data_IF_416211244717
#
_entry.id   IF_416211244717
#
_cell.length_a   1.000
_cell.length_b   1.000
_cell.length_c   1.000
_cell.angle_alpha   90.00
_cell.angle_beta   90.00
_cell.angle_gamma   90.00
#
_symmetry.space_group_name_H-M   'P 1'
#
loop_
_entity.id
_entity.type
_entity.pdbx_description
1 polymer ?
#
# COMPACT_ATOMS: atom_id res chain seq x y z
N UNK A 1 26.20 30.29 11.80
CA UNK A 1 24.69 29.13 10.55
C UNK A 1 25.60 29.84 9.05
N UNK A 2 26.32 28.24 8.69
CA UNK A 2 26.59 28.38 7.79
C UNK A 2 25.90 27.01 7.08
N UNK A 3 24.73 28.12 6.01
CA UNK A 3 24.04 27.04 4.54
C UNK A 3 25.03 26.55 4.41
N UNK A 4 25.49 25.10 3.90
CA UNK A 4 26.35 24.65 2.88
C UNK A 4 25.43 24.50 2.15
N UNK A 5 25.21 25.19 1.04
CA UNK A 5 24.03 24.54 0.03
C UNK A 5 25.10 23.40 -0.78
N UNK A 6 24.72 22.23 -0.28
CA UNK A 6 25.16 21.18 -0.88
C UNK A 6 24.65 20.75 -2.47
N UNK A 7 24.98 21.63 -3.01
CA UNK A 7 24.97 21.48 -4.82
C UNK A 7 25.24 20.12 -5.77
N UNK A 8 24.44 19.29 -5.69
CA UNK A 8 24.71 17.95 -6.60
C UNK A 8 25.14 18.76 -8.19
N UNK A 9 26.26 17.76 -7.94
CA UNK A 9 27.32 18.32 -9.19
C UNK A 9 26.67 17.59 -10.43
N UNK A 10 25.82 18.34 -11.57
CA UNK A 10 25.31 18.03 -12.94
C UNK A 10 26.04 16.46 -13.66
N UNK A 11 27.18 16.64 -12.78
CA UNK A 11 28.01 15.60 -13.76
C UNK A 11 27.91 14.21 -13.48
N UNK A 12 27.10 13.63 -12.21
CA UNK A 12 27.83 12.41 -12.19
C UNK A 12 25.90 11.79 -11.27
N UNK A 13 25.30 11.09 -12.31
CA UNK A 13 24.12 10.62 -12.12
C UNK A 13 24.06 9.44 -10.91
N UNK A 14 23.27 9.73 -9.94
CA UNK A 14 23.31 9.01 -8.46
C UNK A 14 23.35 7.93 -8.52
N UNK A 15 24.07 6.82 -8.44
CA UNK A 15 23.71 5.59 -8.01
C UNK A 15 22.91 4.62 -7.07
N UNK A 16 21.80 4.61 -7.67
CA UNK A 16 20.76 4.16 -6.02
C UNK A 16 20.06 2.50 -6.20
N UNK A 17 20.55 1.74 -5.37
CA UNK A 17 20.00 0.32 -4.92
C UNK A 17 18.81 0.23 -4.04
N UNK A 18 17.97 -0.51 -4.74
CA UNK A 18 17.01 -0.58 -3.81
C UNK A 18 17.45 -2.21 -3.71
N UNK A 19 17.42 -2.73 -2.27
CA UNK A 19 17.02 -3.96 -1.44
C UNK A 19 15.40 -4.31 -1.29
N UNK A 20 15.33 -5.29 -1.15
CA UNK A 20 13.82 -5.71 -1.19
C UNK A 20 13.85 -7.56 -0.65
N UNK A 21 13.12 -8.21 0.14
CA UNK A 21 13.22 -9.43 0.31
C UNK A 21 12.00 -10.27 -0.91
N UNK A 22 10.57 -9.59 -0.67
CA UNK A 22 9.79 -9.69 -2.11
C UNK A 22 9.22 -8.83 -2.63
N UNK A 23 9.06 -8.41 -3.98
CA UNK A 23 8.52 -7.54 -4.86
C UNK A 23 7.10 -7.43 -4.88
N UNK A 24 6.31 -6.36 -3.56
CA UNK A 24 5.36 -6.71 -3.35
C UNK A 24 5.15 -5.30 -4.08
N UNK A 25 3.79 -5.34 -4.30
CA UNK A 25 2.79 -3.90 -4.57
C UNK A 25 3.40 -2.85 -3.86
N UNK A 26 3.25 -2.96 -2.66
CA UNK A 26 3.82 -1.55 -1.46
C UNK A 26 5.22 -1.13 -2.48
N UNK A 27 6.18 -2.20 -1.97
CA UNK A 27 7.56 -1.79 -3.02
C UNK A 27 7.69 -1.41 -4.19
N UNK A 28 6.53 -1.99 -5.48
CA UNK A 28 6.68 -1.79 -6.80
C UNK A 28 6.42 -0.36 -6.88
N UNK A 29 5.34 0.12 -6.22
CA UNK A 29 4.62 1.35 -6.53
C UNK A 29 5.12 2.23 -5.62
N UNK A 30 5.84 2.24 -4.41
CA UNK A 30 6.58 3.11 -3.35
C UNK A 30 7.69 3.41 -3.76
N UNK A 31 8.11 3.15 -5.05
CA UNK A 31 10.11 4.01 -5.32
C UNK A 31 10.44 2.69 -6.47
N UNK A 32 10.11 1.64 -6.50
CA UNK A 32 10.66 0.51 -7.66
C UNK A 32 9.97 1.19 -9.21
N UNK A 33 9.31 1.39 -9.47
CA UNK A 33 8.48 1.81 -10.85
C UNK A 33 9.17 2.82 -11.43
N UNK A 34 9.39 4.14 -10.34
CA UNK A 34 9.90 5.50 -10.57
C UNK A 34 11.12 5.16 -10.77
N UNK A 35 11.64 4.43 -10.05
CA UNK A 35 13.44 4.74 -10.45
C UNK A 35 13.71 3.81 -11.83
N UNK A 36 13.04 2.66 -12.26
CA UNK A 36 12.78 2.19 -13.43
C UNK A 36 12.96 2.81 -14.69
N UNK A 37 11.45 4.05 -14.45
CA UNK A 37 11.15 4.93 -15.04
C UNK A 37 12.78 6.08 -15.38
N UNK A 38 12.95 6.80 -14.12
CA UNK A 38 14.15 7.42 -14.16
C UNK A 38 15.28 6.77 -14.94
N UNK A 39 15.67 5.72 -14.78
CA UNK A 39 16.56 4.95 -15.24
C UNK A 39 16.52 4.65 -16.46
N UNK A 40 15.69 4.20 -17.18
CA UNK A 40 15.34 4.01 -18.81
C UNK A 40 15.39 5.90 -19.39
N UNK A 41 15.11 6.73 -18.78
CA UNK A 41 15.36 8.16 -18.83
C UNK A 41 17.15 8.45 -19.10
N UNK A 42 17.97 7.92 -18.50
CA UNK A 42 19.33 8.49 -18.06
C UNK A 42 19.21 9.44 -16.87
N UNK A 43 18.21 9.58 -16.41
CA UNK A 43 18.20 10.75 -14.29
C UNK A 43 19.15 10.37 -13.67
N UNK A 44 18.60 8.77 -13.62
CA UNK A 44 19.87 7.42 -12.12
C UNK A 44 20.26 6.81 -12.97
N UNK A 45 21.41 5.83 -12.09
CA UNK A 45 21.78 4.43 -12.23
C UNK A 45 20.80 4.18 -11.06
N UNK A 46 19.92 2.65 -11.44
CA UNK A 46 19.19 2.15 -10.65
C UNK A 46 19.54 0.66 -10.75
N UNK A 47 19.48 0.04 -9.35
CA UNK A 47 19.69 -1.46 -9.39
C UNK A 47 18.85 -2.12 -8.81
N UNK A 48 17.40 -2.68 -8.68
CA UNK A 48 16.80 -3.80 -7.63
C UNK A 48 17.07 -4.85 -7.26
N UNK A 49 17.47 -5.63 -6.10
CA UNK A 49 17.96 -6.23 -5.96
C UNK A 49 17.68 -7.33 -4.56
N UNK A 50 16.96 -8.47 -5.34
CA UNK A 50 16.70 -9.00 -3.36
C UNK A 50 17.39 -9.48 -2.58
N UNK A 51 17.63 -9.39 -1.56
CA UNK A 51 18.33 -9.32 -0.36
C UNK A 51 19.42 -10.53 -0.16
N UNK A 52 18.73 -12.19 -0.62
CA UNK A 52 19.53 -12.90 -0.89
C UNK A 52 20.62 -13.09 -1.66
N UNK A 53 20.26 -12.50 -2.77
CA UNK A 53 21.07 -12.15 -4.20
C UNK A 53 21.77 -11.26 -3.96
N UNK A 54 22.21 -10.28 -3.06
CA UNK A 54 23.11 -9.29 -3.16
C UNK A 54 24.35 -9.51 -2.86
N UNK A 55 25.26 -8.98 -4.07
CA UNK A 55 26.68 -8.90 -3.42
C UNK A 55 27.33 -7.57 -3.16
N UNK A 56 28.61 -8.16 -2.94
CA UNK A 56 29.57 -6.56 -1.87
C UNK A 56 29.72 -5.95 -3.62
N UNK A 57 29.81 -6.35 -4.81
CA UNK A 57 29.87 -5.45 -6.33
C UNK A 57 28.70 -4.36 -5.83
N UNK A 58 27.10 -5.02 -5.42
CA UNK A 58 26.19 -3.85 -5.44
C UNK A 58 26.31 -2.99 -4.30
N UNK A 59 26.66 -3.12 -3.45
CA UNK A 59 26.70 -2.28 -2.03
C UNK A 59 28.02 -0.90 -2.41
N UNK A 60 29.42 -2.05 -2.96
CA UNK A 60 30.10 -0.89 -3.05
C UNK A 60 30.02 0.07 -4.33
N UNK A 61 29.13 -0.46 -5.39
CA UNK A 61 28.55 0.47 -6.29
C UNK A 61 27.45 1.41 -5.97
N UNK A 62 26.50 1.32 -4.72
CA UNK A 62 25.49 1.90 -4.56
C UNK A 62 26.19 3.38 -3.99
N UNK A 63 25.07 4.72 -4.20
CA UNK A 63 25.62 6.07 -3.86
C UNK A 63 24.21 6.08 -1.89
N UNK A 64 23.65 5.45 -2.74
CA UNK A 64 21.95 5.62 -1.72
C UNK A 64 21.56 4.11 -1.92
N UNK A 65 21.10 3.76 -0.69
CA UNK A 65 20.28 2.43 -0.43
C UNK A 65 18.57 2.55 0.04
N UNK A 66 18.11 2.26 -1.01
CA UNK A 66 16.53 2.12 -0.58
C UNK A 66 16.15 0.95 -0.07
N UNK A 67 15.89 0.54 1.23
CA UNK A 67 15.62 -0.19 2.28
C UNK A 67 13.90 -0.80 1.98
N UNK A 68 13.45 -1.33 1.16
CA UNK A 68 11.96 -2.24 1.09
C UNK A 68 11.81 -2.89 2.09
N UNK A 69 11.02 -2.34 3.21
CA UNK A 69 10.21 -2.73 4.44
C UNK A 69 10.90 -3.81 4.56
N UNK A 70 12.39 -3.74 4.77
CA UNK A 70 13.07 -4.84 5.46
C UNK A 70 12.94 -4.95 7.54
N UNK A 71 13.34 -5.58 7.95
CA UNK A 71 12.32 -5.78 9.48
C UNK A 71 13.07 -7.30 9.84
N UNK A 72 13.89 -7.82 9.33
CA UNK A 72 14.69 -9.00 9.85
C UNK A 72 16.40 -7.98 11.02
N UNK A 73 16.25 -9.16 11.45
CA UNK A 73 17.68 -8.81 12.43
C UNK A 73 19.12 -8.74 11.51
N UNK A 74 19.11 -9.70 10.44
CA UNK A 74 20.45 -9.85 9.35
C UNK A 74 19.89 -8.47 8.19
N UNK A 75 19.04 -8.02 8.18
CA UNK A 75 18.52 -6.19 7.24
C UNK A 75 19.04 -5.22 8.00
N UNK A 76 19.45 -5.30 9.68
CA UNK A 76 19.59 -4.42 10.52
C UNK A 76 20.96 -4.05 10.16
N UNK A 77 21.65 -5.54 10.78
CA UNK A 77 23.09 -5.51 10.97
C UNK A 77 23.51 -4.84 9.31
N UNK A 78 22.83 -5.11 8.38
CA UNK A 78 23.40 -4.99 7.19
C UNK A 78 23.20 -3.46 6.62
N UNK A 79 22.13 -2.84 6.96
CA UNK A 79 21.67 -1.39 7.50
C UNK A 79 22.66 -0.85 7.96
N UNK A 80 23.08 -1.04 9.47
CA UNK A 80 24.05 -0.58 9.96
C UNK A 80 25.21 -0.31 9.37
N UNK A 81 26.04 -1.34 8.63
CA UNK A 81 27.56 -1.46 8.09
C UNK A 81 27.38 -0.52 6.71
N UNK A 82 26.03 -0.49 5.89
CA UNK A 82 26.23 0.49 4.99
C UNK A 82 25.68 2.20 5.48
N UNK A 83 24.93 2.33 6.35
CA UNK A 83 25.24 3.68 7.24
C UNK A 83 26.86 3.54 7.81
N UNK A 84 27.74 2.91 8.43
CA UNK A 84 29.15 2.98 8.52
C UNK A 84 29.94 3.10 7.70
N UNK A 85 29.38 2.60 7.10
CA UNK A 85 30.07 2.90 5.28
C UNK A 85 29.93 4.18 4.37
N UNK A 86 29.28 5.08 5.23
CA UNK A 86 28.70 6.03 4.61
C UNK A 86 28.00 6.42 2.96
N UNK A 87 27.11 5.38 3.67
CA UNK A 87 25.94 5.22 2.20
C UNK A 87 24.42 5.58 2.77
N UNK A 88 23.89 6.62 1.92
CA UNK A 88 22.26 7.63 2.14
C UNK A 88 21.42 6.74 2.21
N UNK A 89 20.78 6.43 3.43
CA UNK A 89 19.92 5.34 3.37
C UNK A 89 18.45 5.75 3.36
N UNK A 90 17.52 5.20 2.54
CA UNK A 90 16.24 5.56 2.67
C UNK A 90 15.43 4.53 3.00
N UNK A 91 14.49 4.83 4.08
CA UNK A 91 13.96 3.53 4.75
C UNK A 91 12.25 3.72 3.20
N UNK A 92 11.62 3.00 3.11
CA UNK A 92 10.82 2.40 2.33
C UNK A 92 9.47 2.32 3.37
N UNK A 93 8.41 2.73 3.84
CA UNK A 93 7.40 2.25 4.74
C UNK A 93 5.97 3.02 4.36
N UNK A 94 4.98 2.17 3.86
CA UNK A 94 3.54 2.69 3.46
C UNK A 94 2.35 2.14 4.00
N UNK A 95 2.66 1.46 5.61
CA UNK A 95 1.78 0.68 6.42
C UNK A 95 2.35 1.53 7.87
N UNK A 96 1.48 1.68 8.95
CA UNK A 96 2.02 1.54 10.44
C UNK A 96 2.66 0.18 11.19
N UNK A 97 3.47 -0.10 10.63
CA UNK A 97 3.97 -1.41 10.85
C UNK A 97 4.36 -1.68 12.33
N UNK A 98 4.37 -0.23 12.90
CA UNK A 98 4.91 -0.16 14.13
C UNK A 98 3.42 -0.65 15.31
N UNK A 99 2.43 -0.35 14.57
CA UNK A 99 1.09 -0.34 15.19
C UNK A 99 0.00 -1.14 14.68
N UNK A 100 0.14 -2.76 13.98
CA UNK A 100 -0.84 -2.79 13.29
C UNK A 100 -1.73 -3.71 14.21
N UNK A 101 -3.14 -3.69 13.85
CA UNK A 101 -4.33 -3.88 14.87
C UNK A 101 -4.18 -5.98 14.89
N UNK A 102 -4.47 -6.27 15.62
CA UNK A 102 -4.37 -7.57 16.21
C UNK A 102 -5.19 -8.06 15.19
N UNK A 103 -6.17 -7.58 14.47
CA UNK A 103 -7.44 -7.88 13.41
C UNK A 103 -6.57 -8.13 12.55
N UNK A 104 -6.02 -7.62 11.84
CA UNK A 104 -5.08 -7.70 10.65
C UNK A 104 -4.00 -8.95 10.22
N UNK A 105 -4.31 -9.84 9.47
CA UNK A 105 -3.55 -11.09 9.12
C UNK A 105 -1.99 -11.09 9.50
N UNK A 106 -1.55 -9.67 9.48
CA UNK A 106 -0.24 -9.90 9.57
C UNK A 106 0.56 -9.45 11.16
N UNK A 107 -0.52 -8.84 11.56
CA UNK A 107 -0.38 -8.36 13.03
C UNK A 107 0.11 -9.82 14.10
N UNK A 108 -0.21 -10.64 13.62
CA UNK A 108 1.00 -11.86 14.38
C UNK A 108 2.78 -12.11 14.22
N UNK A 109 3.07 -11.04 13.07
CA UNK A 109 4.08 -11.27 12.53
C UNK A 109 4.87 -9.79 12.83
N UNK A 110 3.79 -8.86 12.81
CA UNK A 110 4.58 -7.32 13.21
C UNK A 110 4.60 -6.82 14.51
N UNK A 111 4.03 -7.59 15.11
CA UNK A 111 3.48 -7.21 16.86
C UNK A 111 4.72 -8.32 17.59
N UNK A 112 5.37 -8.97 16.76
CA UNK A 112 6.59 -9.98 17.48
C UNK A 112 7.56 -8.28 18.38
N UNK A 113 7.87 -8.51 19.49
CA UNK A 113 8.93 -7.63 19.85
C UNK A 113 10.30 -7.50 19.24
N UNK A 114 10.95 -8.85 18.75
CA UNK A 114 12.34 -8.39 17.74
C UNK A 114 11.79 -7.68 16.47
N UNK A 115 11.14 -7.83 15.91
CA UNK A 115 10.31 -7.40 14.82
C UNK A 115 10.37 -6.01 14.40
N UNK A 116 9.69 -5.69 15.75
CA UNK A 116 8.68 -4.21 16.15
C UNK A 116 10.59 -3.82 16.65
N UNK A 117 11.75 -4.35 17.25
CA UNK A 117 12.68 -3.74 17.53
C UNK A 117 13.43 -3.62 16.19
N UNK A 118 13.94 -4.58 15.57
CA UNK A 118 14.20 -4.04 13.87
C UNK A 118 14.05 -2.96 13.08
N UNK A 119 12.35 -3.07 13.04
CA UNK A 119 11.54 -1.80 12.19
C UNK A 119 12.00 -0.21 12.98
N UNK A 120 12.41 -0.29 14.29
CA UNK A 120 13.12 0.85 14.95
C UNK A 120 14.21 1.34 14.61
N UNK A 121 14.83 0.08 14.35
CA UNK A 121 16.20 0.26 14.26
C UNK A 121 16.45 0.49 12.48
N UNK A 122 15.82 0.42 11.84
CA UNK A 122 15.31 0.54 10.28
C UNK A 122 15.57 1.96 10.11
N UNK A 123 14.46 2.77 10.99
CA UNK A 123 13.96 4.01 11.02
C UNK A 123 15.10 5.01 11.48
N UNK A 124 15.43 4.22 12.38
CA UNK A 124 17.08 5.06 13.20
C UNK A 124 18.13 5.59 12.55
N UNK A 125 18.36 3.92 11.35
CA UNK A 125 19.72 4.34 10.75
C UNK A 125 19.40 4.81 9.67
N UNK A 126 18.26 5.28 9.30
CA UNK A 126 18.00 5.84 8.11
C UNK A 126 18.01 7.16 7.81
N UNK A 127 18.75 8.16 6.81
CA UNK A 127 18.93 9.47 6.46
C UNK A 127 17.50 9.67 5.95
N UNK A 128 17.03 9.15 5.67
CA UNK A 128 15.29 9.76 4.67
C UNK A 128 14.38 8.37 5.11
N UNK A 129 12.89 8.89 5.17
CA UNK A 129 12.15 7.93 5.08
C UNK A 129 11.28 7.87 3.38
N UNK A 130 10.87 7.42 3.07
CA UNK A 130 9.92 7.58 2.14
C UNK A 130 8.95 7.10 1.85
N UNK A 131 7.51 7.69 1.69
CA UNK A 131 6.07 6.85 2.11
C UNK A 131 5.39 7.74 1.40
N UNK A 132 4.08 6.80 0.77
CA UNK A 132 3.05 7.58 0.09
C UNK A 132 1.78 8.30 1.24
N UNK A 133 2.59 7.96 2.49
CA UNK A 133 1.41 8.74 3.46
C UNK A 133 2.34 9.93 4.61
N UNK A 134 1.50 11.33 4.13
CA UNK A 134 2.33 11.98 4.92
C UNK A 134 2.01 11.57 6.61
N UNK A 135 0.90 11.16 7.16
CA UNK A 135 0.86 10.81 8.39
C UNK A 135 2.42 9.61 8.61
N UNK A 136 2.32 9.24 8.03
CA UNK A 136 3.72 8.36 8.78
C UNK A 136 5.16 9.00 8.18
N UNK A 137 5.36 9.76 7.54
CA UNK A 137 6.34 10.75 6.77
C UNK A 137 6.62 11.78 8.82
N UNK A 138 5.26 12.42 8.57
CA UNK A 138 5.12 13.26 10.55
C UNK A 138 5.42 12.16 11.33
N UNK A 139 4.97 10.64 11.65
CA UNK A 139 5.45 9.94 12.39
C UNK A 139 6.86 9.39 12.61
N UNK A 140 7.34 9.18 11.33
CA UNK A 140 8.73 8.84 11.77
C UNK A 140 9.91 9.49 10.90
N UNK A 141 9.87 10.47 10.42
CA UNK A 141 10.69 11.46 9.46
C UNK A 141 11.02 12.27 11.13
N UNK A 142 11.42 12.05 11.53
CA UNK A 142 11.60 12.94 12.57
C UNK A 142 13.06 13.50 13.09
N UNK A 143 13.37 14.36 13.64
CA UNK A 143 14.92 14.80 14.23
C UNK A 143 15.36 15.79 12.63
N UNK A 144 16.41 15.17 12.16
CA UNK A 144 17.30 15.28 11.09
C UNK A 144 17.03 14.83 10.03
N UNK A 145 15.99 14.11 9.85
CA UNK A 145 15.73 12.62 9.24
C UNK A 145 14.70 13.54 7.74
N UNK A 146 15.21 13.29 6.69
CA UNK A 146 14.47 13.71 5.62
C UNK A 146 13.61 12.79 5.08
N UNK A 147 12.29 13.61 5.04
CA UNK A 147 10.52 13.26 4.58
C UNK A 147 10.52 13.43 3.29
N UNK A 148 10.46 11.94 2.30
CA UNK A 148 10.17 12.18 1.02
C UNK A 148 8.91 11.66 0.92
N UNK A 149 8.00 11.93 0.26
CA UNK A 149 6.44 11.65 -0.11
C UNK A 149 6.65 11.48 -1.65
N UNK A 150 5.80 10.62 -1.83
CA UNK A 150 6.00 9.95 -2.91
C UNK A 150 4.62 9.65 -3.11
N UNK A 151 4.53 9.63 -4.32
CA UNK A 151 2.99 9.71 -4.97
C UNK A 151 2.71 7.74 -5.83
N UNK A 152 2.00 7.00 -5.85
CA UNK A 152 2.03 6.00 -6.47
C UNK A 152 1.58 5.94 -7.74
N UNK A 153 1.58 5.22 -8.61
CA UNK A 153 1.43 5.67 -10.44
C UNK A 153 0.41 4.99 -10.57
N UNK A 154 -0.84 5.28 -10.84
CA UNK A 154 -1.39 4.40 -11.72
C UNK A 154 -0.80 3.85 -13.22
N UNK A 155 -1.17 2.45 -12.64
CA UNK A 155 -0.18 1.01 -13.56
C UNK A 155 -1.64 0.47 -14.53
N UNK A 156 -0.92 0.95 -15.70
CA UNK A 156 -2.05 0.27 -17.20
C UNK A 156 -3.13 1.54 -17.33
N UNK A 157 -2.81 2.57 -17.41
CA UNK A 157 -4.02 3.68 -17.51
C UNK A 157 -4.75 3.12 -18.98
N UNK A 158 -6.21 2.86 -18.84
CA UNK A 158 -6.85 2.40 -19.83
C UNK A 158 -7.72 3.87 -20.62
N UNK A 159 -7.55 4.15 -21.81
CA UNK A 159 -8.67 4.49 -22.00
C UNK A 159 -9.71 4.76 -22.16
N UNK A 160 -10.41 6.27 -21.77
CA UNK A 160 -11.82 6.66 -22.21
C UNK A 160 -12.57 5.66 -22.95
N UNK A 161 -13.20 5.32 -22.42
CA UNK A 161 -14.34 4.19 -23.18
C UNK A 161 -15.70 4.77 -22.56
N UNK A 162 -16.62 4.85 -23.41
CA UNK A 162 -18.32 5.21 -22.71
C UNK A 162 -18.72 4.02 -22.52
N UNK A 163 -19.32 4.11 -21.15
CA UNK A 163 -20.12 2.85 -21.03
C UNK A 163 -21.59 2.62 -21.58
N UNK A 164 -22.34 1.43 -21.90
CA UNK A 164 -23.54 1.71 -22.42
C UNK A 164 -24.48 1.59 -21.28
N UNK A 165 -25.37 2.55 -21.61
CA UNK A 165 -26.34 3.36 -20.39
C UNK A 165 -27.49 2.50 -20.42
N UNK A 166 -27.79 1.81 -21.38
CA UNK A 166 -28.84 0.68 -21.02
C UNK A 166 -28.94 -0.71 -19.85
N UNK A 167 -27.66 -1.10 -19.96
CA UNK A 167 -27.36 -2.14 -18.88
C UNK A 167 -27.55 -1.66 -17.48
N UNK A 168 -27.21 -3.08 -16.50
CA UNK A 168 -27.15 -2.88 -15.58
C UNK A 168 -25.92 -2.15 -14.82
N UNK A 169 -26.26 -1.37 -13.55
CA UNK A 169 -24.81 -0.18 -13.23
C UNK A 169 -24.07 -1.70 -12.24
N UNK A 170 -22.74 -1.91 -12.70
CA UNK A 170 -22.10 -2.79 -11.94
C UNK A 170 -21.03 -2.07 -11.08
N UNK A 171 -21.49 -2.18 -9.77
CA UNK A 171 -20.67 -2.36 -8.34
C UNK A 171 -19.87 -3.06 -7.82
N UNK A 172 -18.57 -2.31 -7.95
CA UNK A 172 -17.99 -3.41 -7.56
C UNK A 172 -16.91 -3.02 -6.65
N UNK A 173 -15.86 -4.16 -5.59
CA UNK A 173 -14.83 -3.67 -4.82
C UNK A 173 -13.62 -5.10 -5.30
N UNK A 174 -12.53 -4.31 -5.20
CA UNK A 174 -11.52 -5.28 -5.07
C UNK A 174 -10.30 -5.25 -3.61
N UNK A 175 -9.80 -5.66 -3.35
CA UNK A 175 -9.13 -5.90 -2.55
C UNK A 175 -8.32 -7.01 -1.35
N UNK A 176 -7.69 -6.77 -0.26
CA UNK A 176 -7.24 -7.49 0.70
C UNK A 176 -7.98 -8.61 1.37
N UNK A 177 -8.13 -10.10 1.34
CA UNK A 177 -8.98 -10.61 2.30
C UNK A 177 -9.43 -10.06 3.59
N UNK A 178 -8.15 -8.79 4.30
CA UNK A 178 -8.35 -8.34 5.66
C UNK A 178 -8.99 -7.28 5.52
N UNK A 179 -9.58 -6.74 4.49
CA UNK A 179 -10.22 -6.03 4.32
C UNK A 179 -12.37 -7.01 3.93
N UNK A 180 -12.28 -7.53 4.31
CA UNK A 180 -14.05 -8.02 4.30
C UNK A 180 -14.78 -7.65 5.55
N UNK A 181 -14.22 -7.76 6.62
CA UNK A 181 -14.95 -7.17 7.86
C UNK A 181 -14.92 -5.32 8.11
N UNK A 182 -14.34 -4.84 7.41
CA UNK A 182 -14.60 -3.39 6.65
C UNK A 182 -15.98 -3.45 5.74
N UNK A 183 -15.68 -4.52 4.59
CA UNK A 183 -17.28 -4.46 3.64
C UNK A 183 -18.59 -4.63 4.43
N UNK A 184 -18.28 -5.86 5.49
CA UNK A 184 -19.57 -6.65 6.56
C UNK A 184 -20.23 -4.97 7.39
N UNK A 185 -19.23 -4.52 8.18
CA UNK A 185 -19.68 -3.01 9.04
C UNK A 185 -20.16 -2.32 8.61
N UNK A 186 -19.64 -1.65 6.75
CA UNK A 186 -19.81 -0.71 6.83
C UNK A 186 -20.82 -0.42 5.58
N UNK A 187 -20.88 -1.73 4.58
CA UNK A 187 -21.54 -1.74 3.73
C UNK A 187 -22.83 -2.65 3.19
N UNK A 188 -23.18 -3.69 4.28
CA UNK A 188 -23.70 -5.10 4.14
C UNK A 188 -25.29 -4.02 4.33
N UNK A 189 -25.66 -3.43 5.25
CA UNK A 189 -27.07 -2.74 4.91
C UNK A 189 -27.41 -1.76 3.92
N UNK A 190 -26.17 -0.59 3.59
CA UNK A 190 -26.58 0.07 2.68
C UNK A 190 -26.73 -1.03 1.40
N UNK A 191 -25.89 -2.16 0.52
CA UNK A 191 -25.97 -2.73 -0.61
C UNK A 191 -27.28 -3.74 -0.62
N UNK A 192 -27.34 -4.24 0.37
CA UNK A 192 -29.11 -5.17 0.47
C UNK A 192 -29.72 -4.06 0.32
N UNK A 193 -29.70 -3.12 0.69
CA UNK A 193 -31.16 -1.71 0.76
C UNK A 193 -30.80 -1.50 -1.18
N UNK A 194 -29.65 -0.89 -1.57
CA UNK A 194 -29.80 -0.81 -2.98
C UNK A 194 -30.33 -2.19 -3.97
N UNK A 195 -29.42 -3.46 -3.61
CA UNK A 195 -30.33 -4.45 -4.03
C UNK A 195 -31.85 -4.82 -4.11
N UNK A 196 -32.91 -4.59 -2.81
CA UNK A 196 -33.72 -4.50 -2.80
C UNK A 196 -34.69 -3.39 -3.77
N UNK A 197 -34.08 -2.33 -3.84
CA UNK A 197 -34.59 -1.18 -4.58
C UNK A 197 -34.29 -1.18 -6.40
N UNK A 198 -33.34 -1.68 -7.06
CA UNK A 198 -32.98 -1.86 -7.87
C UNK A 198 -33.15 -3.26 -8.62
N UNK A 199 -33.06 -4.27 -7.92
CA UNK A 199 -33.38 -5.41 -8.08
C UNK A 199 -32.25 -5.80 -9.42
N UNK A 200 -32.81 -6.54 -10.73
CA UNK A 200 -31.75 -6.31 -11.65
C UNK A 200 -31.06 -5.15 -12.58
N UNK A 201 -31.24 -4.10 -12.09
CA UNK A 201 -30.36 -3.04 -12.72
C UNK A 201 -29.18 -2.67 -11.81
N UNK A 202 -28.87 -3.50 -10.92
CA UNK A 202 -27.70 -3.35 -10.13
C UNK A 202 -27.25 -4.66 -10.65
N UNK A 203 -25.68 -4.90 -11.04
CA UNK A 203 -24.67 -5.85 -10.17
C UNK A 203 -23.79 -5.56 -9.32
N UNK A 204 -23.53 -6.80 -8.73
CA UNK A 204 -22.31 -6.34 -7.98
C UNK A 204 -21.27 -7.48 -7.58
N UNK A 205 -19.91 -6.83 -7.87
CA UNK A 205 -19.00 -8.27 -8.00
C UNK A 205 -17.59 -8.07 -6.74
N UNK A 206 -17.62 -8.60 -5.98
CA UNK A 206 -16.27 -8.77 -4.85
C UNK A 206 -14.94 -9.97 -5.45
N UNK A 207 -13.89 -8.90 -5.85
CA UNK A 207 -12.40 -9.26 -5.70
C UNK A 207 -11.61 -9.62 -4.75
N UNK A 208 -11.20 -10.79 -4.20
CA UNK A 208 -10.42 -10.51 -3.20
C UNK A 208 -10.92 -11.00 -1.55
N UNK A 209 -11.22 -9.58 -1.51
CA UNK A 209 -12.28 -9.75 0.04
C UNK A 209 -13.64 -10.03 -0.82
N UNK A 210 -14.25 -11.28 -0.32
CA UNK A 210 -15.63 -11.74 -0.36
C UNK A 210 -16.37 -11.58 0.66
N UNK A 211 -17.26 -10.95 0.97
CA UNK A 211 -18.33 -10.30 2.38
C UNK A 211 -19.42 -11.45 2.83
N UNK A 212 -19.56 -12.10 3.75
CA UNK A 212 -20.19 -12.91 3.67
C UNK A 212 -22.35 -12.94 3.16
N UNK A 213 -22.39 -11.53 3.14
CA UNK A 213 -23.70 -11.31 2.53
C UNK A 213 -23.58 -11.42 1.16
N UNK A 214 -22.26 -11.37 0.43
CA UNK A 214 -21.92 -11.50 -1.29
C UNK A 214 -23.45 -12.59 -1.75
N UNK A 215 -23.92 -13.31 -1.16
CA UNK A 215 -24.60 -14.15 -2.06
C UNK A 215 -26.11 -13.64 -1.93
N UNK A 216 -26.59 -13.19 -0.16
CA UNK A 216 -28.04 -12.02 -0.61
C UNK A 216 -27.60 -11.16 -1.40
N UNK A 217 -27.01 -10.48 -2.17
CA UNK A 217 -27.08 -9.94 -3.50
C UNK A 217 -26.93 -10.28 -4.86
N UNK A 218 -26.74 -11.57 -4.50
CA UNK A 218 -26.21 -12.51 -6.20
C UNK A 218 -24.79 -12.17 -6.82
N UNK A 219 -24.42 -11.72 -5.78
CA UNK A 219 -22.36 -11.33 -5.95
C UNK A 219 -21.78 -12.40 -7.13
N UNK A 220 -21.25 -11.67 -8.23
CA UNK A 220 -20.19 -12.18 -8.41
C UNK A 220 -18.56 -12.20 -7.46
N UNK A 221 -18.54 -13.29 -7.43
CA UNK A 221 -17.17 -13.28 -6.88
C UNK A 221 -16.26 -13.94 -7.14
N UNK A 222 -14.95 -12.79 -6.99
CA UNK A 222 -13.34 -13.38 -7.86
C UNK A 222 -12.42 -13.54 -6.67
N UNK A 223 -11.87 -14.69 -6.42
CA UNK A 223 -11.22 -15.34 -5.70
C UNK A 223 -9.56 -14.42 -5.41
N UNK A 224 -9.02 -14.13 -4.47
CA UNK A 224 -8.22 -13.55 -4.15
C UNK A 224 -6.80 -14.46 -4.90
N UNK A 225 -6.06 -13.61 -5.34
CA UNK A 225 -5.20 -14.19 -6.34
C UNK A 225 -3.70 -13.25 -5.57
N UNK A 226 -2.91 -14.38 -5.76
CA UNK A 226 -1.60 -13.92 -5.74
C UNK A 226 -0.14 -13.44 -5.89
N UNK A 227 -0.59 -12.88 -6.96
CA UNK A 227 -0.12 -12.07 -8.30
C UNK A 227 -0.38 -10.95 -8.73
N UNK A 228 0.22 -10.25 -8.28
CA UNK A 228 -0.19 -8.30 -8.51
C UNK A 228 -0.16 -8.26 -10.05
N UNK A 229 0.42 -8.67 -10.98
CA UNK A 229 0.14 -8.93 -12.32
C UNK A 229 -1.27 -9.40 -12.75
N UNK A 230 -1.47 -10.88 -12.31
CA UNK A 230 -2.53 -11.29 -12.12
C UNK A 230 -3.78 -10.45 -11.59
N UNK A 231 -3.61 -9.58 -10.74
CA UNK A 231 -5.05 -9.05 -9.89
C UNK A 231 -5.34 -7.57 -10.78
N UNK A 232 -4.04 -7.23 -11.64
CA UNK A 232 -4.22 -6.11 -12.25
C UNK A 232 -4.59 -5.93 -13.60
N UNK A 233 -4.37 -7.43 -14.70
CA UNK A 233 -5.18 -8.05 -15.62
C UNK A 233 -6.77 -8.71 -15.53
N UNK A 234 -7.02 -8.62 -14.34
CA UNK A 234 -8.41 -9.16 -13.84
C UNK A 234 -9.55 -7.54 -13.64
N UNK A 235 -8.60 -7.03 -12.69
CA UNK A 235 -9.15 -5.67 -12.75
C UNK A 235 -9.54 -5.03 -13.70
N UNK A 236 -8.49 -5.20 -14.65
CA UNK A 236 -8.59 -3.98 -16.09
C UNK A 236 -9.74 -4.44 -17.35
N UNK A 237 -10.00 -5.97 -16.83
CA UNK A 237 -11.28 -6.19 -17.57
C UNK A 237 -12.82 -6.45 -16.86
N UNK A 238 -12.71 -6.03 -15.46
CA UNK A 238 -13.92 -6.17 -14.62
C UNK A 238 -15.45 -5.32 -15.51
N UNK A 239 -14.85 -4.07 -16.23
CA UNK A 239 -15.83 -3.22 -16.42
C UNK A 239 -17.06 -2.59 -15.41
N UNK A 240 -16.45 -2.19 -14.35
CA UNK A 240 -17.42 -1.42 -13.36
C UNK A 240 -17.43 -0.24 -13.49
N UNK A 241 -18.63 0.52 -13.26
CA UNK A 241 -19.14 1.80 -13.10
C UNK A 241 -19.08 2.12 -12.11
N UNK A 242 -19.15 1.92 -10.97
CA UNK A 242 -18.89 2.15 -9.53
C UNK A 242 -18.11 1.65 -8.63
N UNK A 243 -16.87 1.72 -8.35
CA UNK A 243 -16.15 0.87 -7.63
C UNK A 243 -16.09 1.83 -6.07
N UNK A 244 -16.51 0.84 -4.87
CA UNK A 244 -16.55 1.44 -3.55
C UNK A 244 -15.21 0.90 -2.79
N UNK A 245 -15.02 1.63 -2.10
CA UNK A 245 -13.91 1.89 -1.13
C UNK A 245 -14.36 2.20 0.28
N UNK A 246 -14.82 1.50 1.03
CA UNK A 246 -15.28 1.67 2.62
C UNK A 246 -13.71 1.95 3.59
N UNK A 247 -13.58 2.35 4.31
CA UNK A 247 -12.49 2.94 5.05
C UNK A 247 -12.60 3.07 6.52
N UNK A 248 -12.16 2.27 7.74
CA UNK A 248 -12.55 2.75 9.15
C UNK A 248 -12.23 3.69 9.12
N UNK A 249 -12.27 4.70 10.47
CA UNK A 249 -12.01 5.51 10.66
C UNK A 249 -10.65 5.60 12.33
N UNK A 250 -9.75 4.92 11.98
CA UNK A 250 -9.09 4.61 12.81
C UNK A 250 -7.69 4.58 13.28
N UNK A 251 -6.88 4.91 13.38
CA UNK A 251 -5.44 5.75 13.28
C UNK A 251 -4.38 4.96 12.21
N UNK A 252 -4.75 3.29 12.55
CA UNK A 252 -4.19 2.59 11.75
C UNK A 252 -4.45 2.83 10.43
N UNK A 253 -5.27 2.98 9.66
CA UNK A 253 -6.01 3.03 8.35
C UNK A 253 -6.00 4.14 8.14
N UNK A 254 -5.73 5.84 9.23
CA UNK A 254 -5.33 6.55 8.82
C UNK A 254 -3.97 7.08 7.88
N UNK A 255 -3.10 5.99 8.70
CA UNK A 255 -1.73 5.94 7.70
C UNK A 255 -1.51 5.42 6.40
N UNK A 256 -3.14 4.76 6.02
CA UNK A 256 -2.68 4.34 4.71
C UNK A 256 -2.52 5.23 3.61
N UNK A 257 -2.62 4.92 2.25
CA UNK A 257 -2.73 5.54 1.16
C UNK A 257 -3.81 5.28 0.40
N UNK A 258 -4.48 6.07 -0.40
CA UNK A 258 -5.47 6.31 -0.91
C UNK A 258 -5.50 5.65 -2.41
N UNK A 259 -4.74 4.05 -2.38
CA UNK A 259 -5.01 3.01 -3.20
C UNK A 259 -5.89 2.82 -4.30
N UNK A 260 -6.92 2.60 -3.79
CA UNK A 260 -8.40 2.01 -4.45
C UNK A 260 -9.07 4.09 -5.16
N UNK A 261 -8.12 4.68 -4.98
CA UNK A 261 -9.42 5.55 -6.03
C UNK A 261 -7.88 5.66 -7.03
N UNK A 262 -6.51 5.52 -6.94
CA UNK A 262 -5.57 5.25 -8.09
C UNK A 262 -6.05 3.57 -8.94
N UNK A 263 -5.98 2.66 -8.46
CA UNK A 263 -6.97 1.53 -8.88
C UNK A 263 -8.27 1.69 -10.36
N UNK A 264 -8.93 2.51 -9.10
CA UNK A 264 -10.24 2.85 -9.87
C UNK A 264 -10.15 3.58 -11.39
N UNK A 265 -9.47 4.80 -10.95
CA UNK A 265 -9.23 5.83 -11.61
C UNK A 265 -8.47 5.27 -13.02
N UNK A 266 -7.24 3.96 -12.59
CA UNK A 266 -6.78 3.63 -13.62
C UNK A 266 -7.43 2.51 -14.63
N UNK A 267 -8.44 2.25 -13.99
CA UNK A 267 -9.43 1.69 -15.06
C UNK A 267 -10.62 2.23 -15.17
N UNK A 268 -10.57 3.78 -15.14
CA UNK A 268 -11.50 4.29 -15.49
C UNK A 268 -12.89 4.20 -14.71
N UNK A 269 -12.72 3.68 -13.79
CA UNK A 269 -13.95 3.42 -13.04
C UNK A 269 -14.29 5.05 -12.04
N UNK A 270 -15.48 5.06 -11.47
CA UNK A 270 -16.02 6.05 -10.76
C UNK A 270 -16.43 5.80 -9.45
N UNK A 271 -15.14 6.21 -8.31
CA UNK A 271 -15.31 5.75 -7.10
C UNK A 271 -16.01 6.12 -5.94
N UNK A 272 -16.35 5.80 -5.14
CA UNK A 272 -17.24 6.06 -3.84
C UNK A 272 -16.23 5.55 -2.76
N UNK A 273 -15.79 6.85 -1.96
CA UNK A 273 -15.16 6.33 -0.96
C UNK A 273 -15.39 6.63 0.51
N UNK A 274 -14.91 6.03 1.68
CA UNK A 274 -15.28 7.09 3.24
C UNK A 274 -14.86 8.47 3.04
N UNK A 275 -15.49 8.84 3.89
CA UNK A 275 -14.90 10.47 3.92
C UNK A 275 -13.68 10.61 4.83
N UNK A 276 -13.30 9.82 5.64
CA UNK A 276 -11.93 9.32 6.27
C UNK A 276 -10.46 9.36 5.73
N UNK A 277 -9.46 9.77 6.33
CA UNK A 277 -8.13 9.21 5.98
C UNK A 277 -7.94 7.98 5.41
N UNK A 278 -7.16 7.91 4.45
CA UNK A 278 -6.31 8.77 3.48
C UNK A 278 -7.42 9.39 2.42
N UNK A 279 -9.10 9.20 2.34
CA UNK A 279 -9.42 9.36 1.22
C UNK A 279 -9.93 10.71 1.13
N UNK A 280 -10.06 11.33 2.24
CA UNK A 280 -10.18 12.90 2.97
C UNK A 280 -9.53 13.80 1.77
N UNK A 281 -8.05 13.49 1.94
CA UNK A 281 -7.12 13.91 1.22
C UNK A 281 -7.84 14.32 -0.58
N UNK A 282 -8.90 13.72 -1.11
CA UNK A 282 -9.10 13.82 -2.05
C UNK A 282 -9.51 15.63 -2.24
N UNK A 283 -10.34 15.88 -1.11
CA UNK A 283 -11.20 17.31 -1.16
C UNK A 283 -9.93 18.51 -1.51
N UNK A 284 -9.31 17.84 -0.40
CA UNK A 284 -7.87 19.57 -0.67
C UNK A 284 -7.19 19.00 -2.14
N UNK A 285 -7.51 17.94 -3.24
CA UNK A 285 -7.43 18.04 -4.15
C UNK A 285 -8.47 18.35 -5.27
N UNK A 286 -9.21 19.62 -4.91
CA UNK A 286 -10.12 19.97 -5.56
C UNK A 286 -11.35 19.14 -6.50
N UNK A 287 -10.92 17.50 -5.74
CA UNK A 287 -11.72 16.11 -6.84
C UNK A 287 -13.37 16.73 -6.25
N UNK A 288 -13.74 17.43 -6.90
CA UNK A 288 -15.44 17.26 -6.27
C UNK A 288 -16.33 16.24 -7.14
N UNK A 289 -15.54 15.63 -8.37
CA UNK A 289 -16.13 14.55 -9.28
C UNK A 289 -15.82 13.50 -8.43
N UNK A 290 -14.54 13.26 -7.22
CA UNK A 290 -14.66 11.76 -6.46
C UNK A 290 -15.76 12.07 -5.46
N UNK A 291 -16.32 11.25 -5.14
CA UNK A 291 -17.51 11.06 -4.18
C UNK A 291 -17.03 10.51 -3.22
N UNK A 292 -17.61 11.31 -1.94
CA UNK A 292 -17.03 10.82 -0.43
C UNK A 292 -18.45 10.43 0.17
N UNK A 293 -17.94 9.90 1.32
CA UNK A 293 -19.23 9.17 2.01
C UNK A 293 -19.19 9.66 3.06
N UNK A 294 -19.69 10.71 3.47
CA UNK A 294 -19.43 11.05 5.02
C UNK A 294 -19.67 10.87 6.02
N UNK A 295 -19.31 9.48 7.16
CA UNK A 295 -20.08 8.81 8.04
C UNK A 295 -21.27 9.43 9.08
N UNK A 296 -20.96 10.90 9.24
CA UNK A 296 -22.39 11.47 10.04
C UNK A 296 -23.25 11.83 9.28
N UNK A 297 -23.24 12.44 7.86
CA UNK A 297 -24.17 13.27 7.11
C UNK A 297 -24.52 12.77 6.31
N UNK A 298 -23.76 11.84 5.76
CA UNK A 298 -24.10 10.61 4.06
C UNK A 298 -24.59 9.89 4.43
N UNK A 299 -25.35 8.94 3.51
CA UNK A 299 -25.80 7.42 3.73
C UNK A 299 -24.77 6.76 2.50
N UNK A 300 -24.32 5.81 2.51
CA UNK A 300 -23.78 5.24 1.17
C UNK A 300 -24.81 4.30 0.16
N UNK A 301 -26.03 4.34 0.87
CA UNK A 301 -26.79 4.04 -0.35
C UNK A 301 -27.76 5.19 -0.93
N UNK A 302 -27.99 6.23 -0.07
CA UNK A 302 -28.31 7.91 -1.17
C UNK A 302 -27.12 8.20 -2.01
N UNK A 303 -25.64 8.26 -1.82
CA UNK A 303 -24.46 8.38 -3.00
C UNK A 303 -24.60 7.32 -3.78
N UNK A 304 -25.15 5.92 -3.73
CA UNK A 304 -25.05 4.75 -4.69
C UNK A 304 -26.45 5.43 -5.73
N UNK A 305 -27.70 5.49 -4.29
CA UNK A 305 -28.79 5.60 -5.34
C UNK A 305 -28.32 7.19 -6.53
N UNK A 306 -28.01 8.54 -6.56
CA UNK A 306 -27.63 8.86 -7.00
C UNK A 306 -27.23 8.75 -8.20
N UNK A 307 -25.77 8.05 -7.99
CA UNK A 307 -25.03 7.50 -9.45
C UNK A 307 -25.86 6.31 -10.08
N UNK A 308 -26.94 5.88 -9.69
CA UNK A 308 -27.36 5.15 -10.08
C UNK A 308 -28.67 5.78 -11.03
N UNK A 309 -28.99 6.63 -10.40
CA UNK A 309 -30.27 7.43 -11.65
C UNK A 309 -29.91 7.95 -11.95
N UNK A 310 -28.69 8.70 -12.45
CA UNK A 310 -28.09 9.58 -12.62
C UNK A 310 -27.31 8.99 -13.77
N UNK A 311 -27.26 8.39 -15.28
CA UNK A 311 -26.85 7.70 -15.76
C UNK A 311 -25.37 9.16 -16.76
N UNK A 312 -26.34 9.93 -16.89
CA UNK A 312 -25.56 11.02 -17.64
C UNK A 312 -24.23 11.73 -16.77
N UNK A 313 -24.98 12.03 -15.48
CA UNK A 313 -23.84 12.32 -14.09
C UNK A 313 -22.34 11.39 -13.95
N UNK A 314 -22.67 9.68 -13.94
CA UNK A 314 -21.73 8.74 -13.77
C UNK A 314 -21.09 9.04 -15.10
N UNK A 315 -21.67 9.11 -15.96
CA UNK A 315 -20.43 8.98 -17.38
C UNK A 315 -19.69 10.46 -17.28
N UNK A 316 -20.13 11.15 -17.20
CA UNK A 316 -19.84 13.20 -16.73
C UNK A 316 -18.41 12.48 -15.81
N UNK A 317 -18.51 12.22 -14.53
CA UNK A 317 -17.76 11.59 -13.83
C UNK A 317 -16.74 10.86 -14.24
N UNK A 318 -16.69 9.83 -14.77
CA UNK A 318 -16.33 8.41 -15.56
C UNK A 318 -15.11 9.56 -16.59
N UNK A 319 -15.47 10.44 -17.34
CA UNK A 319 -14.56 11.04 -17.77
C UNK A 319 -13.44 12.17 -17.30
N UNK A 320 -13.99 12.80 -16.38
CA UNK A 320 -13.37 13.50 -15.29
C UNK A 320 -12.49 12.20 -14.43
N UNK A 321 -12.19 11.21 -14.45
CA UNK A 321 -11.63 10.32 -13.65
C UNK A 321 -10.33 9.56 -15.03
N UNK A 322 -11.14 9.63 -16.04
CA UNK A 322 -9.83 9.47 -16.60
C UNK A 322 -8.94 10.00 -17.37
N UNK A 323 -9.45 11.17 -17.47
CA UNK A 323 -8.50 12.79 -18.14
C UNK A 323 -7.62 13.08 -16.65
N UNK A 324 -7.89 12.91 -15.47
CA UNK A 324 -7.29 13.08 -14.13
C UNK A 324 -6.19 12.17 -14.36
N UNK A 325 -6.66 11.24 -14.06
CA UNK A 325 -5.28 9.39 -14.13
C UNK A 325 -4.56 9.77 -15.49
N UNK A 326 -4.94 9.70 -16.22
CA UNK A 326 -4.57 10.44 -17.53
C UNK A 326 -3.05 11.09 -17.20
N UNK A 327 -3.85 13.00 -16.61
CA UNK A 327 -2.84 13.89 -16.78
C UNK A 327 -1.85 13.96 -15.51
N UNK A 328 -2.53 13.51 -14.26
CA UNK A 328 -1.71 13.53 -12.89
C UNK A 328 -1.22 12.33 -12.24
N UNK A 329 -1.79 10.90 -12.70
CA UNK A 329 -1.06 9.82 -12.12
C UNK A 329 -0.15 8.99 -12.76
N UNK A 330 0.27 9.43 -13.92
CA UNK A 330 0.55 8.54 -14.92
C UNK A 330 2.39 8.49 -14.28
N UNK A 331 3.17 7.04 -14.50
CA UNK A 331 4.60 7.03 -13.92
C UNK A 331 5.60 7.97 -14.40
N UNK A 332 4.91 9.15 -15.25
CA UNK A 332 5.87 10.11 -15.63
C UNK A 332 5.87 11.06 -14.63
N UNK A 333 4.73 11.20 -14.13
CA UNK A 333 4.23 12.58 -13.07
C UNK A 333 5.34 11.96 -11.83
N UNK A 334 4.97 10.91 -11.54
CA UNK A 334 4.90 10.26 -9.76
C UNK A 334 6.59 10.43 -9.92
N UNK A 335 7.11 9.79 -11.28
CA UNK A 335 8.93 9.62 -11.15
C UNK A 335 9.25 11.01 -11.03
N UNK A 336 9.13 12.38 -11.62
CA UNK A 336 9.60 13.43 -12.01
C UNK A 336 9.19 14.16 -10.27
N UNK A 337 8.13 13.57 -9.92
CA UNK A 337 8.04 14.45 -8.79
C UNK A 337 8.62 14.17 -7.45
N UNK A 338 9.33 12.74 -7.82
CA UNK A 338 10.22 11.59 -6.86
C UNK A 338 11.45 12.05 -7.18
N UNK A 339 12.04 12.75 -8.39
CA UNK A 339 13.28 13.26 -8.57
C UNK A 339 13.43 14.27 -7.98
N UNK A 340 12.34 15.24 -8.29
CA UNK A 340 12.75 16.85 -7.34
C UNK A 340 12.82 16.68 -6.12
N UNK A 341 12.73 15.47 -5.30
CA UNK A 341 12.83 15.18 -3.96
C UNK A 341 14.10 14.45 -3.80
N UNK A 342 14.64 13.89 -4.58
CA UNK A 342 16.27 13.49 -4.78
C UNK A 342 17.33 14.50 -4.93
N UNK A 343 16.30 15.69 -5.97
CA UNK A 343 18.07 16.52 -6.23
C UNK A 343 18.28 17.50 -5.14
N UNK A 344 17.64 17.53 -3.84
CA UNK A 344 17.78 18.39 -2.66
C UNK A 344 18.25 17.47 -1.53
N UNK A 345 18.29 16.16 -1.41
CA UNK A 345 19.05 15.58 -0.63
C UNK A 345 20.48 15.67 -0.48
N UNK A 346 21.26 15.56 0.50
CA UNK A 346 22.79 15.68 0.59
C UNK A 346 23.23 14.58 0.80
N UNK A 347 23.36 13.93 -0.68
CA UNK A 347 24.08 12.59 -1.37
C UNK A 347 25.68 12.70 -1.30
N UNK A 348 25.83 13.87 -2.07
CA UNK A 348 27.01 14.42 -2.78
C UNK A 348 27.86 14.94 -1.16
N UNK A 349 27.58 14.59 0.06
CA UNK A 349 28.91 14.74 0.98
C UNK A 349 29.06 13.80 1.94
N UNK A 350 28.69 12.81 0.96
CA UNK A 350 28.78 11.42 1.83
C UNK A 350 30.19 10.89 1.34
N UNK A 351 30.69 10.89 2.80
CA UNK A 351 32.29 10.43 2.24
C UNK A 351 32.08 8.80 1.99
N UNK A 352 32.61 8.27 0.68
CA UNK A 352 32.60 6.66 1.27
C UNK A 352 33.74 5.79 1.53
N UNK A 353 33.55 4.83 2.63
CA UNK A 353 34.30 4.32 3.15
C UNK A 353 34.52 2.87 2.16
N UNK A 354 35.89 2.44 1.64
CA UNK A 354 35.83 1.57 0.76
C UNK A 354 35.99 0.31 1.57
N UNK A 355 35.79 -0.58 0.82
CA UNK A 355 35.85 -1.87 1.24
C UNK A 355 34.54 -2.69 2.20
N UNK A 356 33.68 -2.66 1.62
CA UNK A 356 32.39 -3.34 2.06
C UNK A 356 32.71 -4.79 1.72
N UNK A 357 32.72 -5.69 2.80
CA UNK A 357 32.91 -7.22 2.92
C UNK A 357 31.57 -7.89 4.04
N UNK A 358 30.50 -8.59 3.30
CA UNK A 358 29.58 -8.97 3.77
C UNK A 358 29.87 -10.82 4.19
N UNK A 359 30.03 -10.83 5.58
CA UNK A 359 30.29 -12.21 6.21
C UNK A 359 28.83 -13.68 5.57
N UNK A 360 29.88 -14.22 4.60
CA UNK A 360 28.69 -15.50 3.93
C UNK A 360 27.80 -15.75 5.28
N UNK A 361 28.39 -16.07 6.22
CA UNK A 361 27.69 -16.57 7.65
C UNK A 361 26.27 -15.72 7.90
N UNK A 362 26.38 -14.41 7.38
CA UNK A 362 25.37 -13.34 7.88
C UNK A 362 23.96 -13.81 6.79
N UNK A 363 24.11 -14.78 5.50
CA UNK A 363 23.51 -14.98 5.02
C UNK A 363 22.89 -16.44 5.20
N UNK A 364 23.20 -17.56 6.22
CA UNK A 364 22.80 -18.23 6.70
C UNK A 364 22.07 -18.42 8.01
N UNK A 365 22.56 -17.19 8.56
CA UNK A 365 21.30 -16.21 9.82
C UNK A 365 20.41 -15.98 9.44
N UNK A 366 19.98 -15.27 7.91
CA UNK A 366 18.82 -14.73 7.65
C UNK A 366 18.04 -15.89 7.33
N UNK A 367 18.51 -16.83 7.09
CA UNK A 367 17.97 -18.05 6.67
C UNK A 367 17.06 -18.69 7.96
N UNK A 368 18.13 -18.75 8.93
CA UNK A 368 17.83 -19.66 10.00
C UNK A 368 16.80 -18.41 11.10
N UNK A 369 16.73 -16.90 10.82
CA UNK A 369 16.16 -15.75 11.58
C UNK A 369 13.99 -16.29 10.84
N UNK A 370 14.72 -16.27 9.90
CA UNK A 370 13.43 -16.71 8.97
C UNK A 370 12.41 -17.97 9.45
N UNK A 371 13.53 -18.67 9.24
CA UNK A 371 12.60 -20.25 9.59
C UNK A 371 12.30 -20.47 11.12
N UNK A 372 12.80 -19.42 11.70
CA UNK A 372 12.03 -18.90 13.20
C UNK A 372 11.22 -18.46 13.09
N UNK A 373 11.16 -17.18 12.34
CA UNK A 373 9.62 -16.80 12.64
C UNK A 373 8.46 -17.39 11.64
N UNK A 374 8.72 -17.97 11.11
CA UNK A 374 7.67 -18.94 10.68
C UNK A 374 7.73 -20.23 11.65
N UNK A 375 8.02 -20.64 12.24
CA UNK A 375 7.82 -21.44 13.13
C UNK A 375 6.90 -20.72 14.31
N UNK A 376 7.75 -19.63 15.21
CA UNK A 376 6.88 -18.90 15.83
C UNK A 376 5.44 -18.38 15.41
N UNK A 377 5.12 -17.74 14.30
CA UNK A 377 4.01 -17.72 14.00
C UNK A 377 3.45 -18.50 13.81
N UNK A 378 3.66 -20.01 13.28
CA UNK A 378 2.42 -21.01 13.18
C UNK A 378 2.31 -21.85 14.92
N UNK A 379 3.37 -21.43 15.90
CA UNK A 379 3.02 -21.98 16.99
C UNK A 379 1.74 -21.13 18.18
N UNK A 380 2.17 -19.81 17.59
CA UNK A 380 1.23 -18.73 18.10
C UNK A 380 -0.02 -18.83 17.89
N UNK A 381 -0.57 -18.84 16.25
CA UNK A 381 -1.64 -19.13 15.19
C UNK A 381 -2.21 -20.52 16.06
N UNK A 382 -1.46 -21.86 16.66
CA UNK A 382 -2.37 -22.99 16.80
C UNK A 382 -2.28 -22.46 18.45
N UNK A 383 -1.50 -22.37 18.86
CA UNK A 383 -1.94 -21.53 21.13
C UNK A 383 -3.07 -20.39 20.97
N UNK A 384 -3.52 -19.85 19.86
CA UNK A 384 -4.93 -19.14 19.87
C UNK A 384 -5.79 -20.00 19.57
N UNK A 385 -5.90 -20.70 18.82
CA UNK A 385 -6.68 -21.25 18.30
C UNK A 385 -7.18 -22.49 19.42
N UNK A 386 -6.39 -23.14 20.03
CA UNK A 386 -6.61 -24.54 21.21
C UNK A 386 -6.98 -23.69 22.11
N UNK A 387 -6.44 -22.33 22.58
CA UNK A 387 -6.91 -21.62 23.80
C UNK A 387 -8.59 -21.11 23.90
N UNK A 388 -9.05 -20.84 22.30
CA UNK A 388 -10.53 -20.62 21.91
C UNK A 388 -11.39 -21.57 22.40
N UNK A 389 -10.96 -23.10 21.98
CA UNK A 389 -11.75 -24.56 22.02
C UNK A 389 -11.53 -24.84 23.51
N UNK A 390 -10.92 -24.32 24.53
CA UNK A 390 -10.92 -24.40 25.73
C UNK A 390 -11.90 -23.69 26.68
N UNK A 391 -12.49 -22.41 25.98
CA UNK A 391 -13.23 -21.52 26.73
C UNK A 391 -14.25 -21.89 25.79
N UNK A 392 -15.01 -22.58 24.69
CA UNK A 392 -16.04 -22.93 24.11
C UNK A 392 -16.38 -24.01 24.73
N UNK A 393 -15.76 -25.11 25.03
CA UNK A 393 -16.55 -26.46 26.19
C UNK A 393 -16.57 -26.55 27.03
N UNK A 394 -16.15 -25.35 27.83
CA UNK A 394 -16.38 -24.98 29.39
C UNK A 394 -17.85 -23.80 29.99
N UNK A 395 -18.45 -23.66 28.66
CA UNK A 395 -19.64 -22.51 28.96
C UNK A 395 -20.91 -23.04 28.73
N UNK A 396 -20.70 -24.87 28.94
CA UNK A 396 -21.57 -25.77 28.75
C UNK A 396 -21.81 -27.21 29.90
N UNK A 397 -22.23 -26.53 31.14
CA UNK A 397 -22.50 -27.60 32.02
C UNK A 397 -23.55 -26.98 32.31
N UNK A 398 -25.19 -27.53 32.25
CA UNK A 398 -25.99 -27.14 33.08
C UNK A 398 -25.62 -27.86 34.87
N UNK A 399 -26.02 -26.79 35.34
CA UNK A 399 -26.22 -26.81 37.11
C UNK A 399 -27.75 -27.62 37.45
N UNK A 400 -27.39 -28.78 37.44
CA UNK A 400 -28.41 -29.54 38.10
C UNK A 400 -28.48 -29.41 39.53
N UNK A 401 -29.52 -28.40 40.34
CA UNK A 401 -30.04 -27.93 41.38
C UNK A 401 -30.47 -29.05 41.96
N UNK A 402 -30.67 -30.11 42.80
CA UNK A 402 -31.68 -30.56 43.37
C UNK A 402 -31.90 -30.19 44.58
#
# INVERSE_FOLDING_TARGET
>A
MRQTEATYSPEKMPRILLIYRKMIPSIRLCGHCQMEYLAKQGAVQYRAVQEMKLKNSDLNWADVVLLGRLDSWYECQLAKKLHEAGRYLIYIIDDDLLNVPSEISSASYYNQPNVQKNIRTMIELSDAILSPSPILLRKYAIGEKHAIQIEEPAIDLVPYRPHKLDGPVKIGFAGSIDRTGDLETILEEPLKAIKQKYTDKVQFEFFGAIPAFAKQLDAKCIPYCNSYDEYRSILNRLEWDIGIAPMPNTPFHSCKHYNKFIEYAAIGVVGLYSNVMPYSRLEALGLDWALLVNPESDSWFERLCFLIDDRAELERRRRLVVQYASEKMSIAVAAEALQKQFLVLPIGGVTKKKGFYMINTAKMLAVLDRVYHVIYSRITKWLKKHHKSHYANNGNRPDKVT
#
